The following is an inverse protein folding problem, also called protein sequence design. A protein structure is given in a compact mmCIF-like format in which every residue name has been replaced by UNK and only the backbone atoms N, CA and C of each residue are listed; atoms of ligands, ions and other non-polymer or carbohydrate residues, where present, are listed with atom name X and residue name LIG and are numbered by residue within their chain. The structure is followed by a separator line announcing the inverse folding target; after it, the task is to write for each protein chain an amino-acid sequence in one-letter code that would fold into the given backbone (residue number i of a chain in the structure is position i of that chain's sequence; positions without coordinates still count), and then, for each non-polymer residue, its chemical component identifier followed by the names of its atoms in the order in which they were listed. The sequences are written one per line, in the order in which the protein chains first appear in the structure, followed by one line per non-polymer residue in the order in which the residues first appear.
data_IF_340220046577
#
_entry.id   IF_340220046577
#
_cell.length_a   1.000
_cell.length_b   1.000
_cell.length_c   1.000
_cell.angle_alpha   90.00
_cell.angle_beta   90.00
_cell.angle_gamma   90.00
#
_symmetry.space_group_name_H-M   'P 1'
#
loop_
_entity.id
_entity.type
_entity.pdbx_description
1 polymer ?
#
# COMPACT_ATOMS: atom_id res chain seq x y z
N UNK A 1 0.18 23.45 4.08
CA UNK A 1 -0.92 23.50 5.09
C UNK A 1 -1.20 21.97 5.16
N UNK A 2 -1.23 21.50 6.50
CA UNK A 2 -1.47 19.69 7.01
C UNK A 2 -2.97 19.58 6.96
N UNK A 3 -3.65 19.13 6.04
CA UNK A 3 -4.93 18.79 6.12
C UNK A 3 -5.73 17.86 7.26
N UNK A 4 -5.81 17.97 8.48
CA UNK A 4 -6.89 16.61 9.50
C UNK A 4 -8.38 16.46 9.13
N UNK A 5 -8.72 15.78 9.17
CA UNK A 5 -10.06 15.29 9.02
C UNK A 5 -10.20 14.51 10.59
N UNK A 6 -11.56 14.68 10.88
CA UNK A 6 -11.91 13.46 12.00
C UNK A 6 -13.45 13.39 11.38
N UNK A 7 -13.48 11.79 11.93
CA UNK A 7 -15.02 10.85 11.46
C UNK A 7 -14.74 10.81 12.91
N UNK A 8 -16.39 10.57 13.13
CA UNK A 8 -16.65 9.40 14.26
C UNK A 8 -16.78 8.07 14.22
N UNK A 9 -16.14 7.60 13.09
CA UNK A 9 -16.38 6.47 12.76
C UNK A 9 -14.80 5.52 12.40
N UNK A 10 -14.13 5.34 12.45
CA UNK A 10 -13.53 3.75 11.64
C UNK A 10 -14.02 3.48 9.86
N UNK A 11 -15.46 3.23 9.58
CA UNK A 11 -15.81 3.12 8.51
C UNK A 11 -16.41 4.56 7.86
N UNK A 12 -16.43 5.68 8.59
CA UNK A 12 -16.82 6.75 7.80
C UNK A 12 -15.63 7.20 7.33
N UNK A 13 -14.47 7.41 8.35
CA UNK A 13 -12.67 7.48 7.56
C UNK A 13 -12.03 6.64 6.32
N UNK A 14 -12.48 5.38 6.41
CA UNK A 14 -12.13 4.30 5.24
C UNK A 14 -12.87 4.65 4.44
N UNK A 15 -13.91 4.92 4.15
CA UNK A 15 -15.13 5.56 2.62
C UNK A 15 -14.55 6.65 2.41
N UNK A 16 -14.18 7.90 3.24
CA UNK A 16 -13.78 8.82 2.82
C UNK A 16 -12.39 8.64 2.37
N UNK A 17 -11.40 8.25 2.69
CA UNK A 17 -10.10 7.88 2.03
C UNK A 17 -9.98 6.94 0.96
N UNK A 18 -10.95 5.65 1.14
CA UNK A 18 -10.90 5.25 -0.49
C UNK A 18 -11.81 5.96 -1.66
N UNK A 19 -12.50 6.81 -1.48
CA UNK A 19 -13.01 7.55 -2.22
C UNK A 19 -11.17 9.11 -2.99
N UNK A 20 -10.95 8.92 -1.71
CA UNK A 20 -9.83 9.93 -2.06
C UNK A 20 -8.67 9.15 -3.01
N UNK A 21 -8.63 8.04 -2.93
CA UNK A 21 -7.70 6.84 -3.65
C UNK A 21 -8.24 6.84 -4.97
N UNK A 22 -10.01 6.47 -5.16
CA UNK A 22 -10.80 6.68 -6.14
C UNK A 22 -10.25 8.08 -6.90
N UNK A 23 -10.39 9.18 -6.09
CA UNK A 23 -10.12 10.57 -7.25
C UNK A 23 -8.60 10.26 -7.52
N UNK A 24 -7.53 10.40 -7.22
CA UNK A 24 -6.58 10.19 -7.34
C UNK A 24 -6.30 9.23 -8.59
N UNK A 25 -6.64 8.27 -8.84
CA UNK A 25 -6.58 7.31 -9.83
C UNK A 25 -7.35 7.28 -10.78
N UNK A 26 -8.62 8.34 -11.20
CA UNK A 26 -9.07 8.97 -11.86
C UNK A 26 -8.59 9.97 -12.28
N UNK A 27 -7.68 10.77 -11.81
CA UNK A 27 -7.46 12.16 -11.76
C UNK A 27 -5.72 11.73 -12.79
N UNK A 28 -4.96 10.32 -12.56
CA UNK A 28 -3.81 9.71 -12.83
C UNK A 28 -4.00 8.49 -12.60
N UNK A 29 -4.86 8.06 -14.02
CA UNK A 29 -4.61 6.46 -14.01
C UNK A 29 -2.79 5.72 -14.17
N UNK A 30 -1.98 6.21 -14.51
CA UNK A 30 -0.89 5.89 -14.13
C UNK A 30 -0.42 5.90 -12.67
N UNK A 31 -1.63 6.34 -11.87
CA UNK A 31 -0.81 6.46 -10.33
C UNK A 31 0.14 5.40 -9.89
N UNK A 32 1.38 6.16 -8.91
CA UNK A 32 2.30 5.04 -8.24
C UNK A 32 2.08 5.35 -6.69
N UNK A 33 1.67 4.25 -5.85
CA UNK A 33 0.75 3.90 -5.12
C UNK A 33 1.19 3.73 -3.94
N UNK A 34 1.99 4.31 -2.87
CA UNK A 34 2.41 3.09 -1.54
C UNK A 34 1.47 3.13 -0.77
N UNK A 35 1.82 1.80 -0.06
CA UNK A 35 0.57 1.19 0.45
C UNK A 35 0.67 0.44 1.59
N UNK A 36 0.56 0.49 2.56
CA UNK A 36 0.79 -0.29 4.63
C UNK A 36 0.18 -1.40 3.99
N UNK A 37 0.03 -2.00 5.15
CA UNK A 37 -0.13 -3.64 5.72
C UNK A 37 -0.69 -3.20 7.37
N UNK A 38 -1.52 -3.98 8.05
CA UNK A 38 -1.78 -4.18 9.45
C UNK A 38 -3.20 -3.46 9.28
N UNK A 39 -4.17 -3.98 10.62
CA UNK A 39 -5.17 -3.77 10.81
C UNK A 39 -6.28 -2.32 10.25
N UNK A 40 -5.35 -1.39 10.02
CA UNK A 40 -5.83 -0.19 10.11
C UNK A 40 -6.35 -0.01 8.94
N UNK A 41 -5.58 -0.74 7.65
CA UNK A 41 -5.96 -0.13 6.42
C UNK A 41 -7.03 -1.19 5.69
N UNK A 42 -7.26 -2.22 6.65
CA UNK A 42 -8.27 -3.31 5.94
C UNK A 42 -9.52 -2.82 5.52
N UNK A 43 -10.42 -1.94 6.51
CA UNK A 43 -11.81 -1.44 6.51
C UNK A 43 -11.56 -0.56 5.01
N UNK A 44 -10.52 0.25 4.76
CA UNK A 44 -10.23 1.08 3.50
C UNK A 44 -10.17 0.26 2.33
N UNK A 45 -9.20 -0.92 2.20
CA UNK A 45 -9.20 -2.19 1.09
C UNK A 45 -10.45 -2.53 0.56
N UNK A 46 -11.41 -2.63 1.54
CA UNK A 46 -13.04 -3.11 1.63
C UNK A 46 -13.45 -2.29 1.07
N UNK A 47 -13.73 -1.02 1.38
CA UNK A 47 -14.14 0.25 0.36
C UNK A 47 -13.57 0.33 -1.07
N UNK A 48 -12.18 -0.17 -1.27
CA UNK A 48 -11.71 0.28 -2.58
C UNK A 48 -12.26 -0.64 -3.63
N UNK A 49 -12.02 -2.08 -2.93
CA UNK A 49 -12.74 -3.48 -3.80
C UNK A 49 -14.67 -3.22 -4.54
N UNK A 50 -14.98 -2.36 -3.22
CA UNK A 50 -16.34 -1.93 -3.46
C UNK A 50 -16.37 -0.94 -4.43
N UNK A 51 -16.20 0.08 -4.43
CA UNK A 51 -15.49 1.10 -5.20
C UNK A 51 -14.95 0.52 -6.94
N UNK A 52 -14.23 -0.59 -6.92
CA UNK A 52 -13.68 -1.01 -8.44
C UNK A 52 -15.31 -1.75 -8.41
N UNK A 53 -15.34 -2.92 -7.88
CA UNK A 53 -16.92 -3.36 -8.41
C UNK A 53 -17.83 -2.48 -8.74
N UNK A 54 -18.05 -1.48 -8.12
CA UNK A 54 -18.71 -0.47 -8.95
C UNK A 54 -18.25 0.73 -10.28
N UNK A 55 -16.78 -0.10 -10.79
CA UNK A 55 -16.67 1.06 -11.66
C UNK A 55 -15.77 2.04 -10.99
N UNK A 56 -15.88 2.43 -9.66
CA UNK A 56 -15.34 3.92 -9.95
C UNK A 56 -14.22 3.84 -9.39
N UNK A 57 -13.41 3.12 -9.50
CA UNK A 57 -11.92 2.59 -9.63
C UNK A 57 -11.36 1.66 -10.29
N UNK A 58 -10.01 2.04 -10.94
CA UNK A 58 -9.24 1.15 -11.76
C UNK A 58 -8.42 1.14 -11.61
N UNK A 59 -7.42 0.12 -11.57
CA UNK A 59 -5.97 -0.12 -10.80
C UNK A 59 -5.14 -0.74 -12.19
N UNK A 60 -5.90 -0.52 -13.54
CA UNK A 60 -5.36 -1.29 -15.19
C UNK A 60 -3.97 -1.15 -15.39
N UNK A 61 -3.50 0.66 -14.71
CA UNK A 61 -2.62 0.92 -15.38
C UNK A 61 -2.14 1.33 -14.11
N UNK A 62 -2.30 1.63 -13.02
CA UNK A 62 -1.74 2.24 -11.73
C UNK A 62 -0.61 1.20 -10.83
N UNK A 63 0.54 1.65 -10.70
CA UNK A 63 1.48 0.77 -10.04
C UNK A 63 1.75 0.52 -8.62
N UNK A 64 1.61 -0.72 -7.69
CA UNK A 64 1.91 0.17 -6.33
C UNK A 64 3.37 -0.85 -5.59
N UNK A 65 3.74 -0.09 -4.57
CA UNK A 65 5.25 0.04 -3.93
C UNK A 65 4.48 -0.42 -2.28
N UNK A 66 4.68 -1.93 -1.75
CA UNK A 66 4.67 -1.86 -0.57
C UNK A 66 5.57 -1.24 0.65
N UNK A 67 5.21 -1.02 2.00
CA UNK A 67 6.00 -0.53 2.48
C UNK A 67 7.33 -1.15 3.18
N UNK A 68 6.84 -2.57 3.09
CA UNK A 68 7.75 -3.51 4.08
C UNK A 68 7.52 -4.87 4.04
N UNK A 69 8.08 -5.55 4.34
CA UNK A 69 8.26 -7.36 3.96
C UNK A 69 8.88 -7.78 5.30
N UNK A 70 8.41 -8.81 5.69
CA UNK A 70 9.35 -9.76 6.63
C UNK A 70 10.84 -10.22 6.49
N UNK A 71 11.58 -10.49 6.72
CA UNK A 71 13.02 -11.37 6.60
C UNK A 71 12.59 -12.05 6.74
N UNK A 72 13.08 -13.33 5.67
CA UNK A 72 12.71 -14.62 5.85
C UNK A 72 11.56 -15.24 5.64
N UNK A 73 10.86 -14.28 5.60
CA UNK A 73 9.29 -15.02 4.85
C UNK A 73 9.54 -14.91 2.84
N UNK A 74 8.90 -15.96 2.62
CA UNK A 74 8.69 -15.65 0.92
C UNK A 74 7.34 -15.55 0.80
N UNK A 75 7.36 -14.83 0.07
CA UNK A 75 6.10 -14.47 -0.57
C UNK A 75 4.79 -15.13 -0.78
N UNK A 76 5.20 -16.26 -1.03
CA UNK A 76 3.82 -17.25 -0.70
C UNK A 76 3.53 -18.11 0.69
N UNK A 77 4.12 -18.02 1.69
CA UNK A 77 3.70 -17.60 2.99
C UNK A 77 2.64 -16.67 3.51
N UNK A 78 1.77 -17.61 4.15
CA UNK A 78 0.56 -16.44 4.44
C UNK A 78 0.54 -15.60 5.33
N UNK A 79 1.65 -15.76 6.20
CA UNK A 79 2.20 -14.45 7.13
C UNK A 79 2.74 -13.17 6.26
N UNK A 80 3.35 -13.34 5.27
CA UNK A 80 3.69 -12.38 4.64
C UNK A 80 2.76 -11.30 4.76
N UNK A 81 3.22 -9.91 4.14
CA UNK A 81 2.89 -9.06 3.75
C UNK A 81 2.35 -9.00 2.24
N UNK A 82 3.04 -9.32 1.42
CA UNK A 82 2.43 -10.07 0.07
C UNK A 82 1.04 -10.73 0.47
N UNK A 83 1.17 -11.70 1.06
CA UNK A 83 -0.06 -12.18 1.17
C UNK A 83 -1.10 -11.84 1.56
N UNK A 84 -1.08 -10.76 2.57
CA UNK A 84 -1.83 -9.99 2.99
C UNK A 84 -2.31 -8.93 2.13
N UNK A 85 -1.88 -8.28 0.84
CA UNK A 85 -2.17 -7.51 0.49
C UNK A 85 -2.98 -8.30 -1.11
N UNK A 86 -2.81 -9.24 -1.11
CA UNK A 86 -3.20 -10.69 -2.13
C UNK A 86 -4.54 -10.73 -1.40
N UNK A 87 -4.71 -11.56 -0.25
CA UNK A 87 -5.98 -11.81 0.38
C UNK A 87 -6.66 -10.20 0.29
N UNK A 88 -6.60 -8.91 0.58
CA UNK A 88 -7.55 -7.88 1.30
C UNK A 88 -7.44 -6.75 -0.41
N UNK A 89 -6.91 -6.83 -1.08
CA UNK A 89 -6.85 -5.71 -2.25
C UNK A 89 -6.57 -6.30 -3.55
N UNK A 90 -5.40 -7.65 -3.80
CA UNK A 90 -4.31 -7.38 -5.03
C UNK A 90 -5.10 -8.46 -6.44
N UNK A 91 -5.92 -9.49 -5.61
CA UNK A 91 -7.01 -10.79 -5.66
C UNK A 91 -8.45 -9.66 -6.27
N UNK A 92 -8.76 -8.48 -5.64
CA UNK A 92 -10.19 -8.20 -5.76
C UNK A 92 -10.02 -6.72 -6.84
N UNK A 93 -8.96 -6.66 -7.27
CA UNK A 93 -9.14 -5.37 -8.02
C UNK A 93 -8.37 -5.17 -9.56
N UNK A 94 -8.45 -4.88 -10.56
CA UNK A 94 -7.85 -4.93 -12.56
C UNK A 94 -6.06 -4.96 -12.38
N UNK A 95 -5.48 -4.80 -10.93
CA UNK A 95 -3.97 -4.58 -10.69
C UNK A 95 -3.14 -5.92 -11.46
N UNK A 96 -2.35 -5.78 -12.72
CA UNK A 96 -1.78 -6.55 -13.07
C UNK A 96 -0.45 -6.96 -12.30
N UNK A 97 0.17 -8.17 -11.98
CA UNK A 97 1.54 -8.48 -10.78
C UNK A 97 2.80 -7.62 -11.68
N UNK A 98 2.83 -7.36 -12.58
CA UNK A 98 3.64 -6.75 -12.96
C UNK A 98 4.27 -5.21 -12.67
N UNK A 99 2.84 -4.63 -12.01
CA UNK A 99 3.10 -3.25 -11.28
C UNK A 99 2.73 -3.19 -10.03
N UNK A 100 2.55 -4.84 -9.09
CA UNK A 100 2.95 -4.76 -7.75
C UNK A 100 4.75 -4.97 -7.36
N UNK A 101 4.66 -4.38 -6.63
CA UNK A 101 6.38 -4.45 -6.19
C UNK A 101 6.32 -4.46 -4.44
N UNK A 102 7.28 -5.48 -4.38
CA UNK A 102 7.25 -5.64 -2.37
C UNK A 102 8.76 -5.83 -2.74
N UNK A 103 9.43 -6.15 -1.45
CA UNK A 103 10.79 -6.31 -1.21
C UNK A 103 10.44 -7.50 -0.96
N UNK A 104 11.69 -8.30 -1.59
CA UNK A 104 11.76 -9.73 -1.02
C UNK A 104 12.61 -10.01 0.01
N UNK A 105 11.65 -10.36 1.17
CA UNK A 105 12.50 -11.09 2.61
C UNK A 105 13.26 -12.28 2.55
N UNK A 106 13.45 -12.64 1.39
CA UNK A 106 13.76 -14.12 1.04
C UNK A 106 15.50 -13.78 0.56
N UNK A 107 15.88 -12.75 0.48
CA UNK A 107 17.63 -12.56 0.07
C UNK A 107 18.77 -12.41 0.45
N UNK A 108 19.83 -13.11 0.62
CA UNK A 108 20.68 -12.84 0.98
C UNK A 108 21.57 -11.61 1.28
N UNK A 109 21.43 -11.02 -0.17
CA UNK A 109 21.99 -9.43 0.21
C UNK A 109 20.83 -8.49 0.36
N UNK A 110 20.75 -8.05 1.91
CA UNK A 110 19.53 -6.98 2.48
C UNK A 110 19.69 -5.74 1.23
N UNK A 111 20.89 -5.29 1.18
CA UNK A 111 21.24 -3.55 0.73
C UNK A 111 21.39 -3.94 -0.55
N UNK A 112 21.35 -4.41 -1.20
CA UNK A 112 21.23 -4.92 -2.84
C UNK A 112 19.94 -4.41 -2.93
N UNK A 113 19.59 -5.37 -2.26
CA UNK A 113 17.01 -5.38 -2.06
C UNK A 113 16.65 -4.42 -2.00
N UNK A 114 17.26 -3.76 -0.91
CA UNK A 114 16.47 -2.33 -0.22
C UNK A 114 17.06 -0.85 -1.93
N UNK A 115 17.84 -1.34 -2.15
CA UNK A 115 18.45 -0.39 -3.73
C UNK A 115 18.11 -0.93 -4.68
N UNK A 116 17.87 -1.89 -5.14
CA UNK A 116 16.87 -2.65 -6.38
C UNK A 116 15.64 -2.00 -6.36
N UNK A 117 15.00 -1.88 -5.11
CA UNK A 117 13.37 -1.31 -5.00
C UNK A 117 13.47 0.37 -4.88
N UNK A 118 14.10 0.92 -4.12
CA UNK A 118 14.51 2.39 -4.56
C UNK A 118 14.74 2.19 -5.92
N UNK A 119 15.49 2.01 -6.92
CA UNK A 119 15.70 2.03 -8.16
C UNK A 119 14.54 1.86 -8.84
N UNK A 120 13.41 1.08 -8.52
CA UNK A 120 12.37 0.82 -8.95
C UNK A 120 11.36 1.64 -9.09
N UNK A 121 11.25 2.02 -7.52
CA UNK A 121 11.14 3.52 -7.15
C UNK A 121 10.68 4.94 -8.00
N UNK A 122 12.00 5.13 -8.79
CA UNK A 122 12.95 6.37 -9.24
C UNK A 122 12.33 5.91 -10.58
N UNK A 123 12.70 4.46 -10.78
CA UNK A 123 12.07 3.94 -12.22
C UNK A 123 10.95 4.05 -12.48
N UNK A 124 9.58 4.19 -11.76
CA UNK A 124 7.96 4.69 -11.85
C UNK A 124 7.77 5.83 -11.77
N UNK A 125 9.23 6.85 -11.32
CA UNK A 125 8.73 8.21 -11.41
C UNK A 125 8.36 8.86 -9.96
N UNK A 126 8.55 7.93 -8.98
CA UNK A 126 8.69 7.93 -7.77
C UNK A 126 6.87 7.78 -7.33
N UNK A 127 6.36 8.09 -6.19
CA UNK A 127 5.76 8.30 -5.25
C UNK A 127 4.96 9.36 -5.07
N UNK A 128 3.36 9.17 -6.10
CA UNK A 128 2.72 9.71 -6.63
C UNK A 128 1.45 9.98 -4.81
N UNK A 129 1.39 9.02 -4.44
CA UNK A 129 0.53 8.99 -3.37
C UNK A 129 0.94 7.68 -2.04
N UNK A 130 1.04 8.51 -1.04
CA UNK A 130 1.62 7.30 -0.19
C UNK A 130 0.49 6.85 0.77
N UNK A 131 -0.28 5.87 0.96
CA UNK A 131 -1.05 5.64 2.18
C UNK A 131 -0.50 4.95 3.33
N UNK A 132 -0.20 5.76 4.80
CA UNK A 132 0.41 5.36 5.81
C UNK A 132 -0.91 4.98 6.84
N UNK A 133 0.31 3.85 8.13
CA UNK A 133 -0.78 3.66 9.07
C UNK A 133 0.46 4.46 10.04
N UNK A 134 -0.20 4.80 11.09
CA UNK A 134 0.88 5.17 12.74
C UNK A 134 0.14 4.29 13.35
N UNK A 135 1.54 3.89 14.60
CA UNK A 135 1.72 2.80 15.53
C UNK A 135 1.54 4.13 16.66
N UNK A 136 0.85 2.83 17.95
CA UNK A 136 0.58 3.93 19.27
C UNK A 136 1.86 4.75 19.28
N UNK A 137 3.15 4.13 19.14
CA UNK A 137 4.43 4.71 19.69
C UNK A 137 4.78 6.02 18.62
N UNK A 138 4.09 5.90 17.27
CA UNK A 138 4.50 6.88 16.35
C UNK A 138 5.08 5.87 14.94
N UNK A 139 5.41 5.12 14.69
CA UNK A 139 6.17 4.45 13.90
C UNK A 139 5.32 4.31 12.75
N UNK A 140 6.07 4.18 11.78
CA UNK A 140 5.06 4.11 10.14
C UNK A 140 6.31 3.29 9.36
N UNK A 141 5.57 2.31 9.18
CA UNK A 141 6.04 0.75 8.67
C UNK A 141 7.35 0.27 9.52
N UNK A 142 8.26 -0.25 9.70
CA UNK A 142 9.16 -0.51 10.83
C UNK A 142 10.24 0.50 11.15
N UNK A 143 9.31 1.74 10.46
CA UNK A 143 10.80 2.64 11.23
C UNK A 143 9.68 3.24 12.85
N UNK A 144 10.65 2.63 13.44
CA UNK A 144 10.74 2.17 15.10
C UNK A 144 11.09 3.48 15.44
N UNK A 145 10.56 4.16 16.41
CA UNK A 145 11.52 5.20 17.63
C UNK A 145 12.48 4.90 18.21
N UNK A 146 13.91 6.06 17.48
CA UNK A 146 14.86 5.35 18.41
C UNK A 146 14.56 5.16 19.81
N UNK A 147 15.81 4.61 20.02
CA UNK A 147 15.90 4.19 21.97
C UNK A 147 16.43 6.04 22.23
N UNK A 148 15.63 6.65 23.25
CA UNK A 148 15.96 7.71 24.11
C UNK A 148 16.95 7.36 24.25
#
# INVERSE_FOLDING_TARGET
MMRVRVFDTASRLARAAARDVARALRANPRLVLGLPTGRTPIPLYDEIVRLHGAGRASFRRATTFNLDEFLGLDGRDPRSYRAFMQRHLFDHVDLTARRIHFLNGTVRDVAAECERYERAIRRAGGIDLQLLGLGTNGHIGFNEPARA
#
